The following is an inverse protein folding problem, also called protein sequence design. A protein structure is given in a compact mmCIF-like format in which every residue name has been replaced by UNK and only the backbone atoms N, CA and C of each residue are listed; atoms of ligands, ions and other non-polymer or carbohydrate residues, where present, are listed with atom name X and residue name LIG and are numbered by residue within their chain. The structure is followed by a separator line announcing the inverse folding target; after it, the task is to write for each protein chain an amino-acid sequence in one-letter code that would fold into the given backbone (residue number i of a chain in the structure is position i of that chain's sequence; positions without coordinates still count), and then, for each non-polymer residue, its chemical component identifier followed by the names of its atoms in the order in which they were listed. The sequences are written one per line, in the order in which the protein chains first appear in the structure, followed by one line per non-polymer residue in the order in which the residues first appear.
data_IF_575362075077
#
_entry.id   IF_575362075077
#
_cell.length_a   1.000
_cell.length_b   1.000
_cell.length_c   1.000
_cell.angle_alpha   90.00
_cell.angle_beta   90.00
_cell.angle_gamma   90.00
#
_symmetry.space_group_name_H-M   'P 1'
#
loop_
_entity.id
_entity.type
_entity.pdbx_description
1 polymer ?
#
# COMPACT_ATOMS: atom_id res chain seq x y z
N UNK A 1 -12.13 0.24 19.34
CA UNK A 1 -11.99 -1.25 18.55
C UNK A 1 -12.63 -2.07 19.20
N UNK A 2 -13.02 -2.83 19.73
CA UNK A 2 -14.05 -3.88 20.40
C UNK A 2 -12.97 -5.05 21.34
N UNK A 3 -11.76 -4.61 21.04
CA UNK A 3 -10.85 -5.81 21.76
C UNK A 3 -11.20 -7.09 21.43
N UNK A 4 -11.56 -7.82 20.45
CA UNK A 4 -12.50 -9.20 19.89
C UNK A 4 -11.16 -9.67 18.98
N UNK A 5 -11.05 -11.00 19.04
CA UNK A 5 -10.55 -11.43 17.13
C UNK A 5 -11.62 -10.96 15.98
N UNK A 6 -11.17 -11.17 15.16
CA UNK A 6 -11.74 -10.96 13.83
C UNK A 6 -11.54 -11.81 13.01
N UNK A 7 -12.67 -12.06 11.92
CA UNK A 7 -12.25 -12.27 10.39
C UNK A 7 -12.76 -11.78 9.57
N UNK A 8 -12.23 -11.41 8.42
CA UNK A 8 -12.89 -10.93 7.04
C UNK A 8 -12.88 -11.84 6.26
N UNK A 9 -13.81 -12.30 5.30
CA UNK A 9 -14.04 -12.75 4.28
C UNK A 9 -14.37 -12.35 3.32
N UNK A 10 -12.96 -12.80 2.67
CA UNK A 10 -12.59 -11.37 1.15
C UNK A 10 -11.94 -12.44 0.28
N UNK A 11 -12.22 -12.27 -1.20
CA UNK A 11 -10.65 -12.44 -1.83
C UNK A 11 -10.01 -11.60 -2.04
N UNK A 12 -9.89 -10.12 -1.73
CA UNK A 12 -8.76 -9.10 -1.93
C UNK A 12 -9.32 -9.05 -3.57
N UNK A 13 -7.93 -9.30 -4.28
CA UNK A 13 -7.91 -8.40 -5.95
C UNK A 13 -7.80 -10.22 -6.75
N UNK A 14 -8.13 -11.44 -5.85
CA UNK A 14 -8.10 -12.55 -6.71
C UNK A 14 -9.49 -12.59 -7.85
N UNK A 15 -9.19 -13.63 -8.73
CA UNK A 15 -10.39 -13.53 -9.84
C UNK A 15 -11.68 -14.42 -8.99
N UNK A 16 -12.69 -14.17 -9.78
CA UNK A 16 -14.38 -14.80 -9.06
C UNK A 16 -14.30 -16.09 -8.54
N UNK A 17 -13.34 -17.06 -8.81
CA UNK A 17 -13.41 -18.17 -8.43
C UNK A 17 -12.63 -18.51 -7.18
N UNK A 18 -12.24 -17.19 -6.61
CA UNK A 18 -11.06 -17.82 -5.03
C UNK A 18 -11.91 -16.85 -4.28
N UNK A 19 -11.83 -16.98 -2.38
CA UNK A 19 -12.13 -16.70 -1.73
C UNK A 19 -11.02 -17.04 -0.56
N UNK A 20 -11.14 -16.66 0.43
CA UNK A 20 -10.31 -16.28 1.97
C UNK A 20 -10.59 -15.85 2.80
N UNK A 21 -9.67 -15.85 3.81
CA UNK A 21 -10.19 -14.87 5.33
C UNK A 21 -8.91 -14.83 5.61
N UNK A 22 -8.86 -13.28 6.02
CA UNK A 22 -7.83 -12.24 6.70
C UNK A 22 -8.33 -12.45 8.48
N UNK A 23 -7.23 -13.14 9.32
CA UNK A 23 -7.80 -13.20 10.82
C UNK A 23 -6.75 -12.79 11.48
N UNK A 24 -7.30 -11.76 12.43
CA UNK A 24 -6.70 -11.43 13.50
C UNK A 24 -6.77 -11.80 14.82
N UNK A 25 -6.23 -12.06 15.99
CA UNK A 25 -6.32 -12.30 16.91
C UNK A 25 -5.94 -11.43 18.19
N UNK A 26 -5.48 -10.79 17.92
CA UNK A 26 -6.08 -9.37 18.21
C UNK A 26 -4.77 -8.06 17.58
N UNK A 27 -5.39 -7.10 17.10
CA UNK A 27 -4.62 -6.49 16.74
C UNK A 27 -3.18 -5.52 17.33
N UNK A 28 -2.01 -5.27 16.69
CA UNK A 28 -1.90 -5.48 15.59
C UNK A 28 -1.22 -7.33 15.31
N UNK A 29 -1.60 -8.03 15.95
CA UNK A 29 -1.08 -9.32 15.78
C UNK A 29 -2.34 -10.43 14.89
N UNK A 30 -1.54 -10.90 13.58
CA UNK A 30 -2.60 -11.52 12.97
C UNK A 30 -2.16 -12.77 12.71
N UNK A 31 -2.95 -14.05 12.42
CA UNK A 31 -2.80 -15.07 12.27
C UNK A 31 -1.99 -15.43 10.44
N UNK A 32 -1.02 -15.78 10.44
CA UNK A 32 -0.39 -15.22 9.22
C UNK A 32 1.40 -16.10 9.99
N UNK A 33 1.54 -16.93 8.75
CA UNK A 33 2.94 -17.71 9.07
C UNK A 33 3.17 -18.87 9.95
N UNK A 34 4.12 -18.12 10.78
CA UNK A 34 4.55 -19.06 11.91
C UNK A 34 3.45 -18.85 13.12
N UNK A 35 3.01 -17.73 12.78
CA UNK A 35 1.82 -17.29 14.10
C UNK A 35 0.40 -17.30 13.70
N UNK A 36 -0.01 -19.46 14.11
CA UNK A 36 -1.21 -19.86 14.42
C UNK A 36 -1.59 -20.08 13.08
N UNK A 37 -1.57 -19.83 11.94
CA UNK A 37 -2.58 -20.12 10.92
C UNK A 37 -2.15 -21.83 10.41
N UNK A 38 -0.98 -21.98 10.68
CA UNK A 38 -0.72 -23.69 10.39
C UNK A 38 -1.15 -24.90 11.67
N UNK A 39 -1.33 -23.80 12.91
CA UNK A 39 -2.18 -25.08 13.76
C UNK A 39 -3.83 -24.74 13.73
N UNK A 40 -4.60 -23.52 13.05
CA UNK A 40 -5.66 -23.67 12.44
C UNK A 40 -5.85 -24.62 11.62
N UNK A 41 -4.74 -24.82 10.40
CA UNK A 41 -4.53 -25.62 9.17
C UNK A 41 -4.55 -27.46 9.90
N UNK A 42 -3.67 -27.35 10.80
CA UNK A 42 -3.79 -28.76 11.64
C UNK A 42 -5.17 -28.99 12.15
N UNK A 43 -5.89 -28.06 13.26
CA UNK A 43 -6.94 -28.57 13.30
C UNK A 43 -7.89 -29.11 12.43
N UNK A 44 -7.51 -28.52 11.34
CA UNK A 44 -8.79 -28.27 10.25
C UNK A 44 -8.82 -29.84 9.29
N UNK A 45 -7.63 -29.99 9.23
CA UNK A 45 -7.15 -31.04 8.55
C UNK A 45 -7.11 -32.26 9.20
N UNK A 46 -7.17 -32.00 10.65
CA UNK A 46 -7.12 -33.41 11.28
C UNK A 46 -9.07 -33.50 12.12
N UNK A 47 -9.11 -33.03 11.71
CA UNK A 47 -10.78 -32.69 12.40
C UNK A 47 -10.80 -32.76 14.09
N UNK A 48 -9.86 -31.94 14.50
CA UNK A 48 -8.95 -32.39 16.17
C UNK A 48 -10.44 -31.07 17.08
N UNK A 49 -11.29 -31.29 16.27
CA UNK A 49 -12.26 -29.73 17.43
C UNK A 49 -12.28 -29.96 18.42
N UNK A 50 -11.85 -29.62 19.33
CA UNK A 50 -12.53 -29.19 20.84
C UNK A 50 -13.63 -29.64 20.86
N UNK A 51 -14.44 -30.20 21.94
CA UNK A 51 -15.64 -30.60 22.39
C UNK A 51 -15.88 -29.06 23.01
N UNK A 52 -17.30 -28.34 22.61
CA UNK A 52 -17.13 -26.31 22.85
C UNK A 52 -17.39 -26.78 24.27
N UNK A 53 -17.05 -25.76 25.37
CA UNK A 53 -17.23 -25.90 26.46
C UNK A 53 -18.70 -25.04 27.15
N UNK A 54 -18.72 -24.05 25.90
CA UNK A 54 -20.40 -23.65 25.94
C UNK A 54 -20.72 -23.26 24.53
N UNK A 55 -22.15 -23.16 24.04
CA UNK A 55 -22.47 -22.20 22.76
C UNK A 55 -22.10 -21.05 22.69
N UNK A 56 -22.04 -20.43 21.85
CA UNK A 56 -21.86 -19.03 21.61
C UNK A 56 -22.81 -18.43 20.98
N UNK A 57 -23.06 -17.02 20.92
CA UNK A 57 -24.11 -16.27 20.07
C UNK A 57 -23.73 -15.55 18.66
N UNK A 58 -24.82 -15.26 18.14
CA UNK A 58 -24.31 -14.21 16.98
C UNK A 58 -25.46 -13.37 17.24
N UNK A 59 -24.76 -11.74 17.45
CA UNK A 59 -25.27 -10.35 16.96
C UNK A 59 -25.01 -9.29 16.18
N UNK A 60 -25.81 -9.23 15.13
CA UNK A 60 -25.17 -8.18 14.57
C UNK A 60 -24.86 -7.01 14.77
N UNK A 61 -23.79 -6.45 14.05
CA UNK A 61 -23.67 -4.68 15.05
C UNK A 61 -22.97 -4.25 13.91
N UNK A 62 -23.53 -2.43 13.94
CA UNK A 62 -23.16 -1.93 12.86
C UNK A 62 -21.86 -0.87 13.23
N UNK A 63 -20.78 -1.06 12.83
CA UNK A 63 -19.78 -0.49 13.19
C UNK A 63 -19.34 1.23 12.43
N UNK A 64 -20.29 1.29 11.16
CA UNK A 64 -20.25 2.24 10.23
C UNK A 64 -19.75 3.54 10.83
N UNK A 65 -20.92 4.32 11.94
CA UNK A 65 -20.51 4.65 12.20
C UNK A 65 -19.22 5.50 13.54
N UNK A 66 -18.34 4.12 13.69
CA UNK A 66 -17.46 4.82 14.68
C UNK A 66 -16.57 4.45 13.71
N UNK A 67 -16.27 3.84 12.62
CA UNK A 67 -15.70 4.07 11.43
C UNK A 67 -14.89 5.48 10.74
N UNK A 68 -16.59 5.69 10.49
CA UNK A 68 -16.61 7.36 9.91
C UNK A 68 -15.96 8.23 10.75
N UNK A 69 -16.11 8.16 12.24
CA UNK A 69 -15.57 8.84 13.34
C UNK A 69 -13.82 8.66 13.42
N UNK A 70 -14.01 7.65 13.23
CA UNK A 70 -12.37 7.56 13.43
C UNK A 70 -11.36 7.85 12.03
N UNK A 71 -11.77 7.57 11.34
CA UNK A 71 -10.89 7.83 9.99
C UNK A 71 -10.86 9.45 9.73
N UNK A 72 -11.94 10.38 10.15
CA UNK A 72 -12.00 11.88 10.33
C UNK A 72 -11.15 12.39 11.30
N UNK A 73 -10.86 11.43 12.36
CA UNK A 73 -10.45 12.40 13.70
C UNK A 73 -8.71 12.05 12.96
N UNK A 74 -8.70 11.39 12.25
CA UNK A 74 -7.10 11.34 11.60
C UNK A 74 -6.43 12.32 11.17
N UNK A 75 -7.20 13.56 10.70
CA UNK A 75 -7.14 14.20 9.33
C UNK A 75 -7.67 15.81 9.80
N UNK A 76 -7.28 16.85 9.68
CA UNK A 76 -7.82 18.33 10.01
C UNK A 76 -8.73 18.47 8.91
N UNK A 77 -10.02 17.75 9.08
CA UNK A 77 -11.20 18.31 8.07
C UNK A 77 -11.14 19.78 7.97
N UNK A 78 -11.40 21.03 8.89
CA UNK A 78 -11.44 22.33 8.76
C UNK A 78 -9.98 22.71 7.67
N UNK A 79 -9.46 22.11 7.66
CA UNK A 79 -8.01 22.27 6.28
C UNK A 79 -8.72 22.47 5.41
N UNK A 80 -9.91 21.72 5.04
CA UNK A 80 -10.22 21.55 3.14
C UNK A 80 -10.95 22.56 2.78
N UNK A 81 -11.50 23.62 4.16
CA UNK A 81 -12.02 24.88 3.55
C UNK A 81 -11.16 25.80 3.06
N UNK A 82 -9.99 25.94 3.85
CA UNK A 82 -9.50 27.59 3.38
C UNK A 82 -8.45 28.19 2.53
N UNK A 83 -8.27 26.94 1.66
CA UNK A 83 -6.58 27.05 1.28
C UNK A 83 -6.89 27.22 -0.34
N UNK A 84 -7.95 26.81 -0.61
CA UNK A 84 -8.45 26.93 -2.17
C UNK A 84 -10.06 27.83 -2.93
N UNK A 85 -9.56 28.59 -3.70
CA UNK A 85 -10.96 29.39 -4.23
C UNK A 85 -11.97 28.22 -4.36
N UNK A 86 -11.63 27.25 -4.88
CA UNK A 86 -13.04 26.19 -4.86
C UNK A 86 -12.60 25.05 -3.79
N UNK A 87 -13.63 24.00 -3.58
CA UNK A 87 -13.31 23.18 -3.10
C UNK A 87 -12.82 21.89 -4.17
N UNK A 88 -11.31 21.11 -3.74
CA UNK A 88 -10.84 19.92 -4.26
C UNK A 88 -12.05 18.94 -5.26
N UNK A 89 -11.36 19.31 -6.17
CA UNK A 89 -12.52 17.96 -7.01
C UNK A 89 -11.56 16.74 -7.20
N UNK A 90 -12.28 15.43 -6.76
CA UNK A 90 -11.44 13.96 -6.65
C UNK A 90 -12.44 12.70 -7.28
N UNK A 91 -11.37 12.84 -8.57
CA UNK A 91 -12.22 11.16 -9.18
C UNK A 91 -11.77 9.90 -8.47
N UNK A 92 -12.80 9.28 -7.83
CA UNK A 92 -12.94 8.03 -7.20
C UNK A 92 -13.08 6.99 -7.69
N UNK A 93 -12.63 5.84 -7.80
CA UNK A 93 -12.80 4.53 -8.68
C UNK A 93 -12.82 3.67 -7.82
N UNK A 94 -13.91 2.80 -7.20
CA UNK A 94 -13.66 1.82 -6.42
C UNK A 94 -14.00 0.51 -7.00
N UNK A 95 -14.40 0.19 -8.42
CA UNK A 95 -14.30 -0.99 -9.02
C UNK A 95 -15.21 -1.99 -9.18
N UNK A 96 -16.24 -1.89 -8.26
CA UNK A 96 -17.23 -2.39 -8.07
C UNK A 96 -16.78 -3.46 -6.17
N UNK A 97 -15.86 -2.86 -5.97
CA UNK A 97 -15.85 -3.39 -4.55
C UNK A 97 -16.18 -3.21 -3.37
N UNK A 98 -15.81 -3.60 -2.10
CA UNK A 98 -17.01 -3.28 -0.88
C UNK A 98 -16.34 -1.97 -0.17
N UNK A 99 -15.62 -1.28 -1.26
CA UNK A 99 -15.10 0.29 -0.63
C UNK A 99 -16.10 1.86 -0.34
N UNK A 100 -17.24 1.33 -1.85
CA UNK A 100 -17.97 2.62 -2.31
C UNK A 100 -18.86 2.93 -1.20
N UNK A 101 -19.25 1.89 -0.36
CA UNK A 101 -20.55 2.60 0.34
C UNK A 101 -20.10 3.45 1.71
N UNK A 102 -19.09 2.38 2.01
CA UNK A 102 -18.17 3.49 3.32
C UNK A 102 -17.78 4.72 3.18
N UNK A 103 -17.04 4.98 1.68
CA UNK A 103 -16.15 6.47 1.04
C UNK A 103 -17.20 7.33 1.07
N UNK A 104 -18.26 6.62 0.50
CA UNK A 104 -19.56 7.78 0.31
C UNK A 104 -19.56 8.21 1.56
N UNK A 105 -20.31 7.55 2.67
CA UNK A 105 -20.69 8.07 4.61
C UNK A 105 -19.29 9.00 4.77
N UNK A 106 -17.72 8.62 4.34
CA UNK A 106 -16.31 9.29 4.54
C UNK A 106 -16.96 10.66 3.98
N UNK A 107 -16.92 10.77 2.70
CA UNK A 107 -17.05 11.81 1.95
C UNK A 107 -17.75 12.92 1.81
N UNK A 108 -19.00 12.52 2.11
CA UNK A 108 -20.86 13.05 2.67
C UNK A 108 -19.97 14.57 3.56
N UNK A 109 -19.19 13.93 4.59
CA UNK A 109 -18.77 14.92 5.55
C UNK A 109 -17.48 16.00 5.62
N UNK A 110 -17.23 15.59 3.56
CA UNK A 110 -15.72 16.86 3.53
C UNK A 110 -16.36 17.69 2.71
N UNK A 111 -15.56 18.81 2.76
CA UNK A 111 -16.01 20.15 2.13
C UNK A 111 -15.07 19.71 0.25
N UNK A 112 -15.48 18.50 -0.40
CA UNK A 112 -14.89 18.31 -1.27
C UNK A 112 -15.64 17.54 -2.53
N UNK A 113 -15.49 18.00 -4.08
CA UNK A 113 -16.04 17.73 -5.11
C UNK A 113 -15.87 16.04 -5.81
N UNK A 114 -16.78 15.50 -5.10
CA UNK A 114 -16.42 13.91 -5.01
C UNK A 114 -17.30 13.47 -6.49
N UNK A 115 -16.18 13.10 -7.75
CA UNK A 115 -16.80 12.53 -8.96
C UNK A 115 -16.67 10.80 -8.43
N UNK A 116 -17.29 10.08 -8.42
CA UNK A 116 -17.12 8.72 -8.08
C UNK A 116 -17.59 7.70 -9.22
N UNK A 117 -16.40 6.33 -9.50
CA UNK A 117 -16.87 5.66 -10.02
C UNK A 117 -16.91 4.66 -9.71
N UNK A 118 -18.17 3.74 -10.24
CA UNK A 118 -18.45 2.15 -9.90
C UNK A 118 -18.28 1.99 -8.29
N UNK A 119 -19.33 2.86 -7.31
CA UNK A 119 -18.96 2.90 -6.03
C UNK A 119 -20.15 2.04 -5.75
N UNK A 120 -21.21 1.07 -6.50
CA UNK A 120 -22.00 0.45 -5.95
C UNK A 120 -21.07 -1.10 -6.04
N UNK A 121 -21.42 -1.97 -5.16
CA UNK A 121 -20.28 -3.05 -4.88
C UNK A 121 -21.61 -3.92 -5.93
N UNK A 122 -20.66 -4.76 -6.67
CA UNK A 122 -20.96 -5.99 -7.68
C UNK A 122 -19.98 -6.82 -8.09
N UNK A 123 -20.33 -8.39 -7.23
CA UNK A 123 -19.13 -9.14 -7.47
C UNK A 123 -18.62 -9.75 -8.77
N UNK A 124 -19.71 -9.28 -9.73
CA UNK A 124 -19.57 -9.78 -11.10
C UNK A 124 -19.11 -8.78 -11.59
N UNK A 125 -18.33 -7.38 -11.23
CA UNK A 125 -17.13 -6.86 -11.85
C UNK A 125 -17.00 -6.53 -13.40
N UNK A 126 -18.54 -5.46 -13.44
CA UNK A 126 -19.11 -5.67 -15.01
C UNK A 126 -18.04 -4.59 -15.77
N UNK A 127 -16.90 -3.84 -15.23
CA UNK A 127 -15.94 -2.66 -15.51
C UNK A 127 -14.85 -3.21 -15.70
N UNK A 128 -14.25 -3.23 -14.64
CA UNK A 128 -12.49 -3.94 -14.89
C UNK A 128 -12.15 -4.31 -13.61
N UNK A 129 -10.91 -5.06 -13.17
CA UNK A 129 -10.85 -6.24 -12.33
C UNK A 129 -10.46 -4.89 -11.17
N UNK A 130 -9.77 -6.04 -10.03
CA UNK A 130 -9.55 -5.15 -8.51
C UNK A 130 -7.89 -5.05 -7.80
N UNK A 131 -7.22 -4.99 -9.25
CA UNK A 131 -6.20 -4.97 -9.11
C UNK A 131 -5.58 -3.34 -9.23
N UNK A 132 -5.55 -2.20 -9.01
CA UNK A 132 -5.23 -1.16 -9.62
C UNK A 132 -3.85 -0.90 -9.88
N UNK A 133 -2.91 -1.73 -9.35
CA UNK A 133 -1.07 -1.88 -10.63
C UNK A 133 -1.58 -2.14 -11.51
N UNK A 134 -2.55 -3.20 -12.48
CA UNK A 134 -2.65 -3.36 -13.48
C UNK A 134 -3.29 -2.15 -14.22
N UNK A 135 -2.55 -1.54 -15.82
CA UNK A 135 -2.83 -0.47 -15.72
C UNK A 135 -3.67 -0.32 -16.56
N UNK A 136 -4.55 -1.45 -17.05
CA UNK A 136 -5.77 -1.87 -17.79
C UNK A 136 -6.69 -1.22 -16.72
N UNK A 137 -6.79 -1.46 -15.30
CA UNK A 137 -7.73 -1.80 -14.16
C UNK A 137 -7.32 -0.02 -13.52
N UNK A 138 -6.84 0.73 -14.27
CA UNK A 138 -6.98 2.71 -13.74
C UNK A 138 -7.19 3.07 -14.72
N UNK A 139 -7.06 2.69 -16.18
CA UNK A 139 -7.18 3.44 -17.58
C UNK A 139 -8.22 4.57 -17.44
N UNK A 140 -9.42 3.87 -16.77
CA UNK A 140 -10.73 5.21 -17.17
C UNK A 140 -10.47 6.17 -15.98
N UNK A 141 -9.90 5.52 -14.64
CA UNK A 141 -9.78 6.60 -13.86
C UNK A 141 -8.60 7.60 -14.31
N UNK A 142 -7.54 7.17 -15.05
CA UNK A 142 -6.48 7.92 -15.69
C UNK A 142 -7.07 9.21 -16.65
N UNK A 143 -7.90 8.81 -17.84
CA UNK A 143 -8.35 9.40 -18.24
C UNK A 143 -9.43 10.68 -17.51
N UNK A 144 -10.37 9.93 -16.49
CA UNK A 144 -11.68 10.68 -16.30
C UNK A 144 -10.91 12.22 -15.22
N UNK A 145 -9.68 11.82 -14.61
CA UNK A 145 -9.01 12.79 -13.96
C UNK A 145 -8.74 14.26 -14.75
N UNK A 146 -8.54 13.69 -15.67
CA UNK A 146 -8.14 14.83 -17.08
C UNK A 146 -8.79 15.44 -17.22
N UNK A 147 -10.29 14.40 -17.53
CA UNK A 147 -11.56 14.97 -18.12
C UNK A 147 -12.42 16.12 -17.41
N UNK A 148 -12.67 15.43 -15.73
CA UNK A 148 -12.99 15.89 -15.00
C UNK A 148 -12.40 17.74 -14.38
N UNK A 149 -10.96 17.58 -14.87
CA UNK A 149 -9.80 18.92 -14.58
C UNK A 149 -9.98 18.28 -12.73
N UNK A 150 -9.91 17.73 -12.33
CA UNK A 150 -9.68 16.93 -10.98
C UNK A 150 -8.26 17.33 -10.28
N UNK A 151 -8.17 17.46 -9.43
CA UNK A 151 -7.05 18.01 -8.60
C UNK A 151 -6.43 16.23 -8.26
N UNK A 152 -6.92 15.55 -8.22
CA UNK A 152 -6.42 14.09 -7.75
C UNK A 152 -7.51 12.70 -8.22
N UNK A 153 -6.97 11.53 -8.06
CA UNK A 153 -7.85 10.36 -8.43
C UNK A 153 -7.35 9.34 -7.55
N UNK A 154 -8.16 8.67 -7.11
CA UNK A 154 -8.21 7.42 -6.28
C UNK A 154 -8.89 6.13 -6.47
N UNK A 155 -7.38 5.49 -6.68
CA UNK A 155 -8.13 3.80 -6.69
C UNK A 155 -7.92 2.80 -5.58
N UNK A 156 -8.87 1.63 -5.28
CA UNK A 156 -8.82 0.96 -4.30
C UNK A 156 -8.86 -0.52 -4.68
N UNK A 157 -8.34 -1.53 -4.30
CA UNK A 157 -8.86 -3.04 -4.19
C UNK A 157 -9.80 -3.05 -3.75
N UNK A 158 -10.11 -4.57 -4.06
CA UNK A 158 -11.84 -5.32 -3.70
C UNK A 158 -11.90 -4.79 -2.55
N UNK A 159 -11.31 -5.12 -1.25
CA UNK A 159 -11.66 -5.21 0.03
C UNK A 159 -11.46 -4.15 0.73
N UNK A 160 -10.64 -2.97 0.10
CA UNK A 160 -10.07 -1.47 0.50
C UNK A 160 -9.20 -1.14 1.50
N UNK A 161 -8.01 -2.34 1.67
CA UNK A 161 -7.24 -2.46 2.36
C UNK A 161 -5.49 -2.03 1.49
N UNK A 162 -5.82 -1.62 0.38
CA UNK A 162 -5.00 -1.16 -0.87
C UNK A 162 -5.45 0.13 -1.41
N UNK A 163 -4.61 0.80 -1.42
CA UNK A 163 -4.90 2.36 -2.25
C UNK A 163 -3.67 2.77 -3.05
N UNK A 164 -4.34 3.91 -3.93
CA UNK A 164 -3.50 3.85 -5.37
C UNK A 164 -3.86 5.47 -5.30
N UNK A 165 -2.77 5.65 -6.38
CA UNK A 165 -3.43 7.56 -6.57
C UNK A 165 -3.27 7.54 -7.88
N UNK A 166 -3.66 9.02 -8.80
CA UNK A 166 -3.31 9.72 -9.64
C UNK A 166 -2.85 11.00 -9.86
N UNK A 167 -2.44 11.60 -10.53
CA UNK A 167 -2.13 13.08 -10.28
C UNK A 167 -2.65 13.63 -11.03
N UNK A 168 -2.74 15.16 -10.92
CA UNK A 168 -3.73 16.26 -12.07
C UNK A 168 -3.52 15.68 -13.41
N UNK A 169 -1.92 15.54 -14.04
CA UNK A 169 -1.90 15.20 -15.14
C UNK A 169 -1.93 13.59 -15.62
N UNK A 170 -3.15 12.93 -14.75
CA UNK A 170 -3.98 11.83 -15.03
C UNK A 170 -2.38 10.47 -15.06
N UNK A 171 -1.82 10.97 -14.28
CA UNK A 171 -0.04 9.78 -14.41
C UNK A 171 -0.65 9.11 -13.05
N UNK A 172 -0.08 7.85 -13.22
CA UNK A 172 0.00 7.11 -11.86
C UNK A 172 0.90 7.24 -11.01
N UNK A 173 0.70 7.47 -9.53
CA UNK A 173 1.32 7.77 -8.33
C UNK A 173 1.95 6.43 -8.36
N UNK A 174 3.89 6.01 -7.99
CA UNK A 174 4.38 4.85 -7.45
C UNK A 174 4.14 4.90 -5.90
N UNK A 175 3.87 3.92 -5.45
CA UNK A 175 3.35 3.46 -4.05
C UNK A 175 4.51 4.21 -3.08
N UNK A 176 5.89 4.16 -3.36
CA UNK A 176 7.08 4.30 -2.76
C UNK A 176 6.99 5.73 -2.46
N UNK A 177 6.53 6.76 -3.88
CA UNK A 177 6.38 8.28 -3.82
C UNK A 177 5.25 8.49 -2.73
N UNK A 178 4.12 8.14 -2.80
CA UNK A 178 3.17 8.19 -1.91
C UNK A 178 3.84 8.21 -0.61
N UNK A 179 4.50 7.00 -0.15
CA UNK A 179 5.22 6.76 0.91
C UNK A 179 5.96 7.66 1.59
N UNK A 180 6.47 8.20 0.54
CA UNK A 180 7.34 9.24 1.15
C UNK A 180 6.55 10.48 1.22
N UNK A 181 5.83 11.03 0.41
CA UNK A 181 5.38 11.84 0.44
C UNK A 181 4.45 12.22 2.01
N UNK A 182 3.30 11.37 2.31
CA UNK A 182 2.87 10.71 3.05
C UNK A 182 3.56 10.83 4.48
N UNK A 183 4.31 9.94 4.72
CA UNK A 183 5.27 9.93 5.80
C UNK A 183 6.03 11.21 6.03
N UNK A 184 6.30 12.23 5.37
CA UNK A 184 7.06 13.56 5.67
C UNK A 184 6.31 14.50 5.69
N UNK A 185 4.89 14.35 5.31
CA UNK A 185 3.49 15.16 5.79
C UNK A 185 3.77 14.89 7.27
N UNK A 186 3.33 13.90 7.39
CA UNK A 186 2.77 13.01 8.66
C UNK A 186 3.64 13.63 9.93
N UNK A 187 4.99 13.77 9.52
CA UNK A 187 6.14 14.04 10.47
C UNK A 187 6.02 15.81 10.58
N UNK A 188 5.47 16.35 9.95
CA UNK A 188 5.25 17.97 10.33
C UNK A 188 4.35 18.05 11.16
N UNK A 189 3.63 17.15 11.72
CA UNK A 189 2.50 16.88 12.69
C UNK A 189 3.66 16.41 14.17
N UNK A 190 3.87 15.31 13.77
CA UNK A 190 4.81 14.82 14.68
C UNK A 190 6.38 14.49 14.57
N UNK A 191 7.12 15.50 14.64
CA UNK A 191 8.19 15.28 14.49
C UNK A 191 9.24 14.85 15.06
N UNK A 192 10.20 13.87 14.48
CA UNK A 192 11.29 12.96 15.26
C UNK A 192 10.45 11.20 15.61
N UNK A 193 9.16 11.15 14.60
CA UNK A 193 8.34 9.89 14.72
C UNK A 193 9.18 9.11 13.38
N UNK A 194 9.39 8.01 13.90
CA UNK A 194 9.46 6.86 12.87
C UNK A 194 8.30 6.32 11.79
N UNK A 195 8.93 5.51 10.72
CA UNK A 195 8.23 5.76 9.75
C UNK A 195 8.66 4.04 8.91
N UNK A 196 7.55 3.71 8.88
CA UNK A 196 8.20 2.04 8.65
C UNK A 196 8.03 2.01 6.46
N UNK A 197 8.99 1.28 6.10
CA UNK A 197 8.69 1.16 4.52
C UNK A 197 9.22 0.11 4.00
N UNK A 198 8.96 -0.70 3.49
CA UNK A 198 9.57 -2.04 2.80
C UNK A 198 10.60 -2.46 2.35
N UNK A 199 11.05 -3.19 1.97
CA UNK A 199 13.09 -3.43 1.01
C UNK A 199 12.48 -3.10 -0.26
N UNK A 200 11.63 -2.25 -0.64
CA UNK A 200 11.39 -2.62 -2.45
C UNK A 200 11.86 -0.91 -2.90
N UNK A 201 11.20 -0.63 -1.33
CA UNK A 201 11.13 1.04 -1.76
C UNK A 201 12.40 1.94 -2.46
N UNK A 202 12.27 3.22 -2.85
CA UNK A 202 13.10 4.01 -3.64
C UNK A 202 13.87 4.76 -1.89
N UNK A 203 14.79 5.14 -2.60
CA UNK A 203 15.54 5.83 -1.71
C UNK A 203 14.76 7.32 -1.21
N UNK A 204 14.01 7.69 -2.43
CA UNK A 204 12.73 8.91 -1.94
C UNK A 204 12.32 8.61 -0.86
N UNK A 205 11.96 7.43 -0.35
CA UNK A 205 11.17 7.33 1.09
C UNK A 205 12.33 7.70 2.07
N UNK A 206 13.51 6.94 2.31
CA UNK A 206 14.39 7.10 3.12
C UNK A 206 14.92 8.93 3.08
N UNK A 207 15.16 9.55 1.75
CA UNK A 207 15.33 10.67 1.78
C UNK A 207 14.32 11.91 2.61
N UNK A 208 13.16 11.70 1.95
CA UNK A 208 12.01 12.68 2.58
C UNK A 208 12.05 12.36 4.25
N UNK A 209 11.87 11.13 4.83
CA UNK A 209 11.52 11.19 6.19
C UNK A 209 12.64 11.41 6.85
N UNK A 210 14.25 11.49 6.12
CA UNK A 210 15.04 11.83 7.27
C UNK A 210 15.01 13.60 6.93
N UNK A 211 15.03 13.82 5.61
CA UNK A 211 14.80 15.60 5.49
C UNK A 211 13.78 16.21 6.34
N UNK A 212 12.83 15.57 6.37
CA UNK A 212 11.50 15.71 7.68
C UNK A 212 11.83 15.78 8.96
N UNK A 213 13.02 15.61 9.75
CA UNK A 213 13.44 14.83 10.80
C UNK A 213 12.99 13.73 11.68
N UNK A 214 12.77 12.48 10.89
CA UNK A 214 11.68 11.59 10.45
C UNK A 214 13.29 10.39 10.97
N UNK A 215 12.42 9.00 11.42
CA UNK A 215 13.45 8.21 11.49
C UNK A 215 13.01 6.77 10.50
N UNK A 216 13.75 6.49 9.35
CA UNK A 216 13.17 5.56 8.56
C UNK A 216 13.77 4.40 8.63
N UNK A 217 12.85 3.18 8.89
CA UNK A 217 12.59 1.64 8.90
C UNK A 217 12.41 0.95 8.29
N UNK A 218 13.29 0.36 7.67
CA UNK A 218 13.72 -1.07 6.87
C UNK A 218 12.75 -2.03 7.31
N UNK A 219 11.68 -2.70 6.83
CA UNK A 219 11.18 -4.18 6.98
C UNK A 219 10.75 -5.08 5.99
N UNK A 220 10.91 -6.80 6.15
CA UNK A 220 10.59 -6.96 5.09
C UNK A 220 8.86 -6.74 4.46
N UNK A 221 8.22 -7.10 3.52
CA UNK A 221 7.33 -7.67 2.76
C UNK A 221 6.47 -8.07 3.44
N UNK A 222 5.20 -7.87 3.74
CA UNK A 222 4.23 -8.29 4.37
C UNK A 222 3.17 -7.39 5.49
N UNK A 223 1.92 -7.52 5.24
CA UNK A 223 1.05 -7.26 6.47
C UNK A 223 1.53 -7.06 8.14
N UNK A 224 1.65 -8.84 7.59
CA UNK A 224 1.80 -9.39 9.43
C UNK A 224 3.34 -8.78 10.12
N UNK A 225 4.43 -8.60 9.10
CA UNK A 225 5.69 -8.15 9.80
C UNK A 225 5.79 -6.62 10.14
N UNK A 226 4.97 -5.46 8.95
CA UNK A 226 4.47 -4.30 9.33
C UNK A 226 4.08 -3.84 10.45
N UNK A 227 3.07 -4.68 10.75
CA UNK A 227 1.95 -4.31 11.44
C UNK A 227 2.59 -4.66 13.38
N UNK A 228 3.39 -6.47 13.50
CA UNK A 228 4.21 -6.32 14.54
C UNK A 228 5.47 -5.41 14.68
N UNK A 229 6.08 -5.17 13.52
CA UNK A 229 7.06 -3.98 14.23
C UNK A 229 6.51 -2.75 14.08
N UNK A 230 5.80 -1.87 13.28
CA UNK A 230 5.34 -0.93 14.00
C UNK A 230 4.93 -0.83 15.03
N UNK A 231 4.09 -2.01 15.58
CA UNK A 231 3.72 -1.73 17.32
C UNK A 231 5.01 -1.85 18.26
N UNK A 232 6.00 -2.90 17.91
CA UNK A 232 7.35 -2.69 18.47
C UNK A 232 8.14 -1.46 18.41
N UNK A 233 8.51 -0.89 17.80
CA UNK A 233 8.52 0.48 17.22
C UNK A 233 8.01 1.59 17.88
N UNK A 234 6.74 1.84 18.19
CA UNK A 234 5.67 3.00 18.18
C UNK A 234 5.97 3.80 16.87
N UNK A 235 5.55 3.14 15.74
CA UNK A 235 5.70 4.10 14.73
C UNK A 235 4.02 4.31 14.19
N UNK A 236 4.25 5.41 13.62
CA UNK A 236 3.33 6.30 12.97
C UNK A 236 2.67 6.22 12.27
N UNK A 237 3.53 5.65 10.98
CA UNK A 237 2.79 5.02 9.45
C UNK A 237 4.10 4.26 8.89
N UNK A 238 3.32 3.36 8.26
CA UNK A 238 4.14 2.81 7.16
C UNK A 238 3.73 2.84 6.04
N UNK A 239 4.55 2.81 4.96
CA UNK A 239 3.60 2.05 3.34
C UNK A 239 4.64 1.19 2.76
N UNK A 240 3.94 0.70 1.80
CA UNK A 240 4.35 -0.34 0.96
C UNK A 240 3.95 -0.33 -0.76
N UNK A 241 5.14 -0.45 -1.06
CA UNK A 241 5.09 -0.51 -2.86
C UNK A 241 3.58 -0.52 -3.59
N UNK A 242 3.15 -1.70 -3.17
CA UNK A 242 2.23 -2.56 -3.35
C UNK A 242 0.89 -1.78 -3.18
N UNK A 243 0.39 -0.57 -2.54
CA UNK A 243 -0.11 0.37 -1.98
C UNK A 243 -0.77 0.26 -0.88
N UNK A 244 -0.08 -0.90 0.36
CA UNK A 244 -0.38 -0.65 1.70
C UNK A 244 0.33 0.47 2.85
N UNK A 245 -0.81 1.10 3.33
CA UNK A 245 -0.77 2.33 4.35
C UNK A 245 -1.17 1.92 5.82
N UNK A 246 -0.14 2.22 6.84
CA UNK A 246 -0.52 0.80 8.03
C UNK A 246 -0.60 2.68 9.10
N UNK A 247 -1.34 2.54 9.85
CA UNK A 247 -1.32 4.11 10.88
C UNK A 247 -1.24 3.70 12.21
N UNK A 248 -0.17 4.49 12.82
CA UNK A 248 0.09 3.94 14.54
C UNK A 248 -1.23 4.18 14.97
N UNK A 249 -1.74 5.28 14.85
CA UNK A 249 -2.96 5.44 15.55
C UNK A 249 -4.61 5.34 15.18
N UNK A 250 -4.37 4.00 14.09
CA UNK A 250 -5.33 3.41 13.85
C UNK A 250 -5.00 2.21 13.89
N UNK A 251 -4.36 1.37 15.46
CA UNK A 251 -4.25 0.11 15.64
C UNK A 251 -3.15 -0.11 14.69
N UNK A 252 -2.05 0.01 14.24
CA UNK A 252 -1.17 -0.14 13.28
C UNK A 252 -1.77 -0.98 12.07
N UNK A 253 -3.05 -0.54 11.94
CA UNK A 253 -3.60 -1.37 10.41
C UNK A 253 -4.06 -0.28 9.59
N UNK A 254 -3.49 -1.42 8.36
CA UNK A 254 -4.09 -0.77 6.83
C UNK A 254 -4.97 -0.53 6.86
N UNK A 255 -5.44 1.05 5.78
CA UNK A 255 -6.34 1.46 5.57
C UNK A 255 -6.30 1.88 3.71
N UNK A 256 -6.84 1.71 2.90
CA UNK A 256 -7.05 2.33 1.81
C UNK A 256 -7.71 3.36 2.13
N UNK A 257 -8.42 4.22 2.86
CA UNK A 257 -9.24 5.55 2.98
C UNK A 257 -8.46 6.99 3.86
N UNK A 258 -7.89 6.02 4.75
CA UNK A 258 -6.69 6.83 5.74
C UNK A 258 -6.11 8.05 4.37
N UNK A 259 -5.27 6.81 3.60
CA UNK A 259 -4.28 7.69 3.17
C UNK A 259 -4.86 8.86 2.28
N UNK A 260 -5.90 8.55 1.24
CA UNK A 260 -7.54 9.65 0.79
C UNK A 260 -7.37 10.84 1.30
N UNK A 261 -7.86 10.40 2.97
CA UNK A 261 -7.85 11.55 3.79
C UNK A 261 -6.36 12.76 3.54
N UNK A 262 -5.63 11.96 4.55
CA UNK A 262 -3.88 12.45 4.28
C UNK A 262 -3.69 13.30 3.00
N UNK A 263 -3.80 12.75 1.71
CA UNK A 263 -3.35 13.77 0.37
C UNK A 263 -4.54 14.72 0.46
N UNK A 264 -5.69 14.72 0.66
CA UNK A 264 -6.46 15.86 0.38
C UNK A 264 -5.93 16.76 1.92
N UNK A 265 -6.03 16.25 2.47
CA UNK A 265 -5.34 17.26 3.96
C UNK A 265 -4.27 18.28 3.57
N UNK A 266 -3.38 17.28 2.90
CA UNK A 266 -1.56 17.73 2.43
C UNK A 266 -1.58 18.74 1.28
N UNK A 267 -2.91 17.88 -0.10
CA UNK A 267 -2.75 19.07 -1.33
C UNK A 267 -3.34 20.59 -0.69
N UNK A 268 -4.93 20.39 -0.08
CA UNK A 268 -5.08 21.90 0.94
C UNK A 268 -4.22 22.39 1.16
N UNK A 269 -4.08 22.14 2.71
CA UNK A 269 -2.74 22.70 3.87
C UNK A 269 -1.57 23.15 2.94
N UNK A 270 -1.03 22.59 1.87
CA UNK A 270 -0.03 23.35 0.74
C UNK A 270 -0.75 24.31 -0.25
N UNK A 271 -1.72 24.24 -0.63
CA UNK A 271 -2.23 25.05 -1.97
C UNK A 271 -1.15 24.49 -3.61
N UNK A 272 -0.77 23.45 -3.51
CA UNK A 272 -0.34 22.65 -4.54
C UNK A 272 -0.64 21.85 -5.03
N UNK A 273 -0.21 21.63 -6.34
CA UNK A 273 -0.41 20.25 -7.23
C UNK A 273 0.10 19.23 -6.80
N UNK A 274 -0.66 17.60 -6.83
CA UNK A 274 0.36 17.03 -7.04
C UNK A 274 1.67 16.73 -7.53
N UNK A 275 1.19 16.53 -8.97
CA UNK A 275 1.78 16.77 -9.90
C UNK A 275 3.31 17.86 -9.69
N UNK A 276 3.39 18.77 -9.11
CA UNK A 276 4.41 19.39 -8.08
C UNK A 276 5.01 18.98 -7.26
N UNK A 277 4.64 18.64 -6.36
CA UNK A 277 5.31 17.43 -5.35
C UNK A 277 5.89 16.21 -6.18
N UNK A 278 5.75 15.72 -7.01
CA UNK A 278 6.23 14.20 -7.55
C UNK A 278 7.23 14.97 -8.68
N UNK A 279 7.09 15.85 -9.35
CA UNK A 279 8.02 16.54 -10.26
C UNK A 279 9.84 16.70 -10.06
N UNK A 280 9.74 16.89 -8.19
CA UNK A 280 10.76 16.76 -7.58
C UNK A 280 11.37 16.06 -7.07
N UNK A 281 10.59 14.51 -7.25
CA UNK A 281 10.89 13.01 -6.70
C UNK A 281 11.41 12.68 -7.97
N UNK A 282 10.50 12.90 -9.60
CA UNK A 282 10.62 12.16 -10.67
C UNK A 282 11.93 12.81 -11.43
N UNK A 283 12.37 13.73 -11.04
CA UNK A 283 13.98 14.12 -11.55
C UNK A 283 14.93 13.55 -10.94
N UNK A 284 14.94 13.01 -9.65
CA UNK A 284 15.96 12.68 -8.90
C UNK A 284 15.75 11.19 -8.97
N UNK A 285 14.56 10.20 -8.71
CA UNK A 285 14.37 9.18 -8.45
C UNK A 285 13.94 8.07 -9.54
N UNK A 286 15.36 7.77 -10.26
CA UNK A 286 14.68 6.55 -11.43
C UNK A 286 14.13 5.32 -11.14
N UNK A 287 12.88 4.86 -11.29
CA UNK A 287 12.24 3.33 -10.59
C UNK A 287 12.32 2.60 -11.91
N UNK A 288 12.01 1.49 -11.44
CA UNK A 288 11.60 0.82 -12.52
C UNK A 288 10.03 0.34 -12.20
N UNK A 289 9.59 0.15 -11.11
CA UNK A 289 8.75 -0.27 -10.61
C UNK A 289 8.72 -1.66 -10.68
N UNK A 290 8.09 -2.99 -10.04
CA UNK A 290 8.44 -4.08 -9.98
C UNK A 290 8.07 -4.84 -11.24
N UNK A 291 9.04 -5.80 -11.42
CA UNK A 291 9.13 -6.48 -12.72
C UNK A 291 9.02 -7.93 -12.48
N UNK A 292 7.80 -8.49 -12.83
CA UNK A 292 7.68 -10.17 -12.60
C UNK A 292 8.85 -10.75 -13.76
N UNK A 293 9.41 -12.28 -13.47
CA UNK A 293 9.80 -12.77 -14.54
C UNK A 293 9.14 -14.45 -14.09
N UNK A 294 8.85 -15.53 -14.51
CA UNK A 294 8.61 -16.80 -14.63
C UNK A 294 10.52 -17.33 -14.67
N UNK A 295 11.09 -18.35 -13.73
CA UNK A 295 12.01 -18.71 -13.81
C UNK A 295 11.48 -19.72 -13.29
N UNK A 296 12.64 -21.36 -13.70
CA UNK A 296 12.92 -22.59 -13.31
C UNK A 296 13.17 -22.64 -12.41
N UNK A 297 14.29 -22.65 -11.95
CA UNK A 297 14.98 -22.44 -10.33
C UNK A 297 15.60 -20.82 -9.92
N UNK A 298 14.48 -20.13 -8.84
CA UNK A 298 14.08 -19.12 -8.41
C UNK A 298 15.88 -18.67 -7.31
N UNK A 299 16.28 -20.20 -6.81
CA UNK A 299 17.10 -20.18 -5.35
C UNK A 299 18.51 -20.20 -6.17
N UNK A 300 18.51 -20.99 -7.16
CA UNK A 300 19.81 -21.13 -8.57
C UNK A 300 19.87 -19.37 -9.03
N UNK A 301 19.08 -19.05 -9.36
CA UNK A 301 19.01 -17.47 -9.91
C UNK A 301 19.52 -16.21 -8.76
N UNK A 302 18.78 -16.17 -7.41
CA UNK A 302 19.83 -15.78 -6.29
C UNK A 302 20.86 -15.87 -5.81
N UNK A 303 21.27 -17.15 -6.18
CA UNK A 303 22.71 -17.31 -5.98
C UNK A 303 23.58 -16.69 -7.03
N UNK A 304 23.08 -16.98 -8.01
CA UNK A 304 23.90 -15.90 -9.10
C UNK A 304 24.02 -14.78 -9.44
N UNK A 305 22.80 -14.61 -8.96
CA UNK A 305 23.00 -12.41 -8.44
C UNK A 305 23.61 -11.98 -7.02
N UNK A 306 23.47 -12.83 -5.87
CA UNK A 306 24.85 -13.12 -4.93
C UNK A 306 26.29 -13.01 -5.18
N UNK A 307 27.03 -13.88 -6.06
CA UNK A 307 28.13 -13.88 -6.46
C UNK A 307 28.56 -12.80 -7.57
N UNK A 308 27.45 -12.47 -8.33
CA UNK A 308 28.29 -11.46 -9.65
C UNK A 308 27.54 -9.90 -9.19
N UNK A 309 27.22 -9.62 -7.84
CA UNK A 309 26.91 -8.62 -7.30
C UNK A 309 27.54 -8.37 -5.56
N UNK A 310 28.45 -9.21 -5.96
CA UNK A 310 29.61 -9.20 -4.42
C UNK A 310 30.19 -8.32 -3.65
N UNK A 311 30.48 -7.00 -5.12
CA UNK A 311 31.44 -6.07 -4.96
C UNK A 311 30.10 -4.96 -4.37
N UNK A 312 28.71 -5.06 -4.33
CA UNK A 312 27.80 -4.38 -3.84
C UNK A 312 27.83 -4.33 -1.81
N UNK A 313 26.92 -3.37 -1.83
CA UNK A 313 26.31 -4.02 -0.49
C UNK A 313 25.30 -4.66 -0.09
N UNK A 314 25.13 -5.61 0.30
CA UNK A 314 24.34 -6.73 0.47
C UNK A 314 23.34 -6.72 1.68
N UNK A 315 22.38 -7.47 1.49
CA UNK A 315 21.64 -8.20 2.20
C UNK A 315 20.22 -8.96 1.89
N UNK A 316 20.23 -9.64 3.06
CA UNK A 316 19.07 -10.65 2.81
C UNK A 316 17.59 -10.76 3.66
N UNK A 317 17.32 -9.55 3.85
CA UNK A 317 16.31 -9.46 4.93
C UNK A 317 14.88 -10.31 4.04
N UNK A 318 14.92 -10.03 2.97
CA UNK A 318 13.65 -10.33 2.08
C UNK A 318 13.94 -10.50 0.65
N UNK A 319 14.80 -11.69 0.16
CA UNK A 319 15.06 -12.10 -0.77
C UNK A 319 16.81 -11.39 -1.10
N UNK A 320 17.17 -11.14 -2.12
CA UNK A 320 18.76 -10.13 -2.25
C UNK A 320 18.48 -8.78 -2.47
N UNK A 321 18.67 -8.06 -1.50
CA UNK A 321 18.63 -6.48 -2.13
C UNK A 321 20.34 -6.00 -1.85
N UNK A 322 21.05 -5.45 -3.22
CA UNK A 322 22.64 -4.65 -3.15
C UNK A 322 22.18 -3.63 -3.48
N UNK A 323 22.89 -2.88 -2.76
CA UNK A 323 23.54 -1.39 -2.85
C UNK A 323 24.89 -0.89 -3.36
N UNK A 324 24.45 0.42 -4.46
CA UNK A 324 25.60 1.01 -5.20
C UNK A 324 25.66 2.91 -4.53
N UNK A 325 26.46 3.59 -4.76
CA UNK A 325 26.38 4.42 -4.79
C UNK A 325 25.32 5.25 -5.61
N UNK A 326 24.99 4.91 -7.08
CA UNK A 326 24.40 5.53 -7.68
C UNK A 326 23.12 4.42 -8.06
N UNK A 327 22.56 3.11 -8.06
CA UNK A 327 21.70 2.37 -7.82
C UNK A 327 21.44 1.17 -7.21
N UNK A 328 20.23 0.88 -7.25
CA UNK A 328 20.64 0.08 -5.83
C UNK A 328 19.35 -0.94 -6.59
N UNK A 329 19.22 -2.47 -6.12
CA UNK A 329 17.59 -3.40 -6.12
C UNK A 329 17.86 -4.58 -5.31
N UNK A 330 16.12 -4.76 -5.39
CA UNK A 330 15.81 -5.81 -4.59
C UNK A 330 15.38 -6.61 -5.55
N UNK A 331 15.56 -8.00 -5.06
CA UNK A 331 14.83 -9.36 -6.10
C UNK A 331 14.30 -10.04 -4.82
N UNK A 332 13.10 -10.69 -5.17
CA UNK A 332 12.72 -11.29 -3.84
C UNK A 332 11.66 -12.58 -4.85
N UNK A 333 11.94 -13.93 -4.44
CA UNK A 333 10.92 -14.68 -5.07
C UNK A 333 9.68 -15.00 -4.52
N UNK A 334 8.39 -15.00 -5.41
CA UNK A 334 7.19 -15.27 -4.86
C UNK A 334 7.03 -16.31 -3.80
N UNK A 335 6.28 -16.00 -2.94
CA UNK A 335 6.11 -17.65 -1.77
C UNK A 335 5.32 -18.40 -2.52
N UNK A 336 4.24 -18.37 -3.54
CA UNK A 336 3.26 -18.77 -3.82
C UNK A 336 3.55 -19.74 -5.64
N UNK A 337 4.25 -18.78 -6.43
CA UNK A 337 4.57 -19.34 -7.38
C UNK A 337 6.15 -19.08 -8.39
N UNK A 338 6.36 -19.43 -9.21
CA UNK A 338 7.60 -19.79 -9.48
C UNK A 338 7.79 -18.76 -10.33
N UNK A 339 7.74 -17.17 -9.44
CA UNK A 339 8.52 -16.26 -10.12
C UNK A 339 9.29 -15.38 -9.37
N UNK A 340 9.81 -14.36 -9.89
CA UNK A 340 11.20 -13.89 -9.22
C UNK A 340 10.54 -12.14 -9.75
N UNK A 341 10.62 -11.37 -8.74
CA UNK A 341 10.24 -10.33 -8.55
C UNK A 341 11.35 -8.93 -8.29
N UNK A 342 11.77 -7.93 -9.52
CA UNK A 342 12.57 -7.16 -9.15
C UNK A 342 12.00 -5.77 -8.89
N UNK A 343 12.79 -5.41 -8.19
CA UNK A 343 12.64 -3.76 -7.91
C UNK A 343 13.91 -2.72 -8.12
N UNK A 344 14.01 -2.07 -9.18
CA UNK A 344 15.72 -1.34 -9.13
C UNK A 344 15.11 0.46 -9.24
N UNK A 345 16.42 0.82 -8.75
CA UNK A 345 16.43 2.45 -8.68
C UNK A 345 17.95 2.73 -8.98
N UNK A 346 18.20 3.69 -10.09
CA UNK A 346 19.05 4.42 -9.83
C UNK A 346 18.78 6.19 -9.67
N UNK A 347 20.42 6.85 -9.78
CA UNK A 347 20.47 8.36 -9.85
C UNK A 347 19.80 8.76 -11.49
N UNK A 348 20.12 8.36 -12.33
CA UNK A 348 19.90 8.38 -13.71
C UNK A 348 19.02 7.70 -14.49
N UNK A 349 18.14 7.45 -15.48
CA UNK A 349 17.38 6.88 -16.44
C UNK A 349 18.36 5.95 -17.32
N UNK A 350 19.20 6.64 -17.55
CA UNK A 350 19.87 5.69 -18.63
C UNK A 350 20.91 4.60 -17.73
N UNK A 351 20.97 4.65 -16.50
CA UNK A 351 21.87 3.69 -15.27
C UNK A 351 20.53 2.79 -14.60
N UNK A 352 19.53 3.56 -14.81
CA UNK A 352 18.05 2.83 -13.93
C UNK A 352 17.93 1.73 -15.24
N UNK A 353 18.06 2.04 -16.27
CA UNK A 353 17.35 0.93 -17.71
C UNK A 353 18.71 0.08 -17.76
N UNK A 354 20.06 0.52 -17.74
CA UNK A 354 21.09 -0.78 -18.43
C UNK A 354 21.12 -1.40 -17.14
N UNK A 355 20.95 -0.93 -16.08
CA UNK A 355 21.17 -1.86 -14.96
C UNK A 355 19.78 -2.91 -14.58
N UNK A 356 18.80 -2.44 -14.63
CA UNK A 356 17.50 -3.44 -15.33
C UNK A 356 17.82 -4.39 -15.60
N UNK A 357 18.31 -3.96 -17.30
CA UNK A 357 18.52 -5.60 -18.36
C UNK A 357 19.80 -5.95 -18.16
N UNK A 358 20.70 -5.38 -17.44
CA UNK A 358 21.37 -6.21 -16.64
C UNK A 358 21.24 -6.96 -15.74
N UNK A 359 20.04 -6.76 -14.66
CA UNK A 359 20.18 -7.74 -13.65
C UNK A 359 18.82 -8.79 -14.40
N UNK A 360 17.94 -8.43 -14.95
CA UNK A 360 16.90 -8.57 -15.76
C UNK A 360 17.53 -10.37 -16.72
N UNK A 361 18.65 -10.13 -17.60
CA UNK A 361 19.33 -10.91 -18.06
C UNK A 361 20.07 -11.98 -17.14
N UNK A 362 20.52 -11.85 -15.95
CA UNK A 362 20.61 -13.04 -14.82
C UNK A 362 19.78 -13.89 -14.34
N UNK A 363 18.45 -12.72 -14.14
CA UNK A 363 17.15 -13.64 -13.93
C UNK A 363 16.79 -14.37 -14.68
N UNK A 364 16.75 -13.94 -15.74
CA UNK A 364 15.81 -15.28 -16.95
C UNK A 364 16.38 -16.05 -17.66
N UNK A 365 18.05 -15.88 -17.34
CA UNK A 365 18.89 -16.82 -18.27
C UNK A 365 19.33 -16.49 -19.32
#
# INVERSE_FOLDING_TARGET
TLGLPGMMVTASHNPKAYNGFKMVRKMPYLLSGDAGIQDVRKLVESEAFPAPARKGQIAPQDLKEGFVQKVLSLIDVNALVGAHESPLRVVVDTGNGMVGPILQEVYKRLPVQLVGLYLDPDGNLPNHGLDPLQPENRAELQRRVVEEGADIGFAFDGDGDRFFAIDDRGQFIPGDFLTAIMGSYLLEKRPGAKILYDVRASWAVVDLIAAAGGVPLMERVGHAFIKARMSQEKALFAGEVTGHYYFGDFNYADSGIIPSLILLELLSKKGVKMSDLLAKLEARYFITGEINSTVADPKGRMLLLAEKYADGKQHTMDGISVTYPTWHFNVRASNTEPLMRLNLEATTREEMERRRDEVLAVIRG
#
